data_IF_143846690429
#
_entry.id   IF_143846690429
#
_cell.length_a   1.000
_cell.length_b   1.000
_cell.length_c   1.000
_cell.angle_alpha   90.00
_cell.angle_beta   90.00
_cell.angle_gamma   90.00
#
_symmetry.space_group_name_H-M   'P 1'
#
loop_
_entity.id
_entity.type
_entity.pdbx_description
1 polymer ?
#
# COMPACT_ATOMS: atom_id res chain seq x y z
N UNK A 1 -25.71 -9.20 62.64
CA UNK A 1 -26.77 -8.39 61.58
C UNK A 1 -25.74 -6.99 60.62
N UNK A 2 -24.58 -7.66 59.77
CA UNK A 2 -24.99 -7.64 58.42
C UNK A 2 -25.49 -6.18 57.79
N UNK A 3 -24.17 -5.37 57.43
CA UNK A 3 -24.61 -5.19 56.11
C UNK A 3 -22.95 -4.38 55.64
N UNK A 4 -22.37 -5.09 54.88
CA UNK A 4 -20.88 -4.78 54.17
C UNK A 4 -21.80 -4.72 52.57
N UNK A 5 -21.57 -3.87 51.90
CA UNK A 5 -22.47 -3.81 50.62
C UNK A 5 -21.18 -3.54 49.78
N UNK A 6 -20.42 -4.54 49.67
CA UNK A 6 -19.13 -4.53 48.40
C UNK A 6 -19.84 -4.64 47.34
N UNK A 7 -20.50 -2.69 46.90
CA UNK A 7 -20.18 -3.19 45.27
C UNK A 7 -18.84 -3.28 44.25
N UNK A 8 -19.08 -4.15 43.58
CA UNK A 8 -18.22 -5.28 42.77
C UNK A 8 -18.29 -4.10 41.43
N UNK A 9 -18.02 -2.66 40.95
CA UNK A 9 -18.69 -2.53 39.52
C UNK A 9 -17.31 -3.25 38.70
N UNK A 10 -18.03 -3.80 38.22
CA UNK A 10 -17.91 -5.00 37.03
C UNK A 10 -17.27 -3.64 35.91
N UNK A 11 -16.04 -3.08 35.78
CA UNK A 11 -15.73 -2.17 34.68
C UNK A 11 -15.72 -3.57 33.34
N UNK A 12 -16.67 -3.44 33.10
CA UNK A 12 -16.33 -4.29 31.40
C UNK A 12 -16.14 -3.12 30.64
N UNK A 13 -14.53 -3.29 30.74
CA UNK A 13 -13.88 -2.88 30.01
C UNK A 13 -13.83 -3.56 28.36
N UNK A 14 -15.22 -3.89 27.53
CA UNK A 14 -15.35 -3.86 26.23
C UNK A 14 -14.16 -3.22 24.88
N UNK A 15 -13.64 -4.54 25.75
CA UNK A 15 -12.19 -4.25 24.11
C UNK A 15 -12.97 -4.84 22.83
N UNK A 16 -13.22 -3.98 22.50
CA UNK A 16 -14.00 -4.05 20.91
C UNK A 16 -12.71 -4.36 20.37
N UNK A 17 -12.11 -5.50 20.09
CA UNK A 17 -11.45 -5.71 18.99
C UNK A 17 -12.19 -5.62 17.74
N UNK A 18 -11.99 -4.13 17.51
CA UNK A 18 -12.12 -3.79 15.79
C UNK A 18 -11.38 -4.40 14.66
N UNK A 19 -11.76 -5.71 14.62
CA UNK A 19 -11.33 -6.77 13.22
C UNK A 19 -11.94 -5.63 12.00
N UNK A 20 -11.96 -4.20 11.64
CA UNK A 20 -12.01 -3.23 11.21
C UNK A 20 -11.74 -2.71 9.98
N UNK A 21 -11.78 -3.42 8.81
CA UNK A 21 -11.02 -2.91 7.98
C UNK A 21 -10.86 -1.83 7.59
N UNK A 22 -9.65 -0.88 7.45
CA UNK A 22 -9.81 0.37 7.37
C UNK A 22 -9.70 0.30 5.95
N UNK A 23 -11.09 1.38 5.09
CA UNK A 23 -11.63 0.88 3.62
C UNK A 23 -10.99 2.38 3.02
N UNK A 24 -10.16 2.63 2.36
CA UNK A 24 -9.43 3.86 1.86
C UNK A 24 -10.40 4.82 1.11
N UNK A 25 -11.61 4.42 0.83
CA UNK A 25 -12.85 5.24 0.62
C UNK A 25 -13.39 5.81 2.01
N UNK A 26 -13.21 5.43 2.82
CA UNK A 26 -13.81 5.96 4.66
C UNK A 26 -12.50 6.60 4.80
N UNK A 27 -11.90 6.93 4.02
CA UNK A 27 -10.58 8.39 4.29
C UNK A 27 -10.19 9.13 3.27
N UNK A 28 -11.43 8.92 2.21
CA UNK A 28 -12.04 9.92 1.14
C UNK A 28 -10.92 9.50 -0.04
N UNK A 29 -10.41 8.51 -0.23
CA UNK A 29 -10.30 8.10 -1.72
C UNK A 29 -11.56 8.02 -2.75
N UNK A 30 -11.00 8.19 -3.87
CA UNK A 30 -12.72 8.17 -4.83
C UNK A 30 -11.94 7.21 -6.04
N UNK A 31 -13.04 5.78 -6.29
CA UNK A 31 -12.59 5.23 -7.24
C UNK A 31 -12.82 4.99 -8.61
N UNK A 32 -12.67 6.51 -8.97
CA UNK A 32 -12.72 7.44 -10.25
C UNK A 32 -11.34 7.15 -11.08
N UNK A 33 -10.79 6.61 -10.82
CA UNK A 33 -9.27 6.62 -11.67
C UNK A 33 -8.65 8.07 -11.89
N UNK A 34 -9.09 9.43 -11.32
CA UNK A 34 -8.31 10.74 -11.61
C UNK A 34 -8.53 11.60 -10.02
N UNK A 35 -9.21 11.60 -9.23
CA UNK A 35 -8.99 12.28 -8.29
C UNK A 35 -7.78 11.51 -7.38
N UNK A 36 -6.80 12.31 -7.13
CA UNK A 36 -5.51 12.38 -5.76
C UNK A 36 -5.86 11.34 -4.87
N UNK A 37 -5.51 10.12 -4.77
CA UNK A 37 -6.13 9.25 -3.17
C UNK A 37 -4.84 9.39 -2.58
N UNK A 38 -3.68 9.78 -2.54
CA UNK A 38 -2.79 9.77 -1.82
C UNK A 38 -2.35 9.68 -0.54
N UNK A 39 -3.64 10.99 -0.21
CA UNK A 39 -3.34 11.36 1.59
C UNK A 39 -4.74 10.38 2.17
N UNK A 40 -5.53 9.88 0.96
CA UNK A 40 -6.71 9.08 1.69
C UNK A 40 -5.80 7.65 2.27
N UNK A 41 -4.90 6.89 1.32
CA UNK A 41 -4.02 5.97 1.46
C UNK A 41 -3.04 6.17 2.47
N UNK A 42 -2.90 7.62 2.74
CA UNK A 42 -1.61 7.80 3.92
C UNK A 42 -2.34 7.76 5.46
N UNK A 43 -3.59 8.24 5.42
CA UNK A 43 -4.35 8.61 6.54
C UNK A 43 -4.76 6.59 7.30
N UNK A 44 -5.17 6.14 5.57
CA UNK A 44 -5.91 4.58 6.15
C UNK A 44 -4.64 3.84 6.76
N UNK A 45 -4.01 3.93 6.05
CA UNK A 45 -2.72 3.32 6.31
C UNK A 45 -1.90 3.79 7.72
N UNK A 46 -2.23 4.87 8.24
CA UNK A 46 -1.58 5.66 9.29
C UNK A 46 -2.61 4.51 10.66
N UNK A 47 -3.87 4.69 10.12
CA UNK A 47 -4.76 4.11 10.94
C UNK A 47 -4.52 2.78 11.53
N UNK A 48 -4.15 2.07 10.46
CA UNK A 48 -3.74 0.46 10.10
C UNK A 48 -2.69 -0.07 10.56
N UNK A 49 -1.86 0.68 10.51
CA UNK A 49 -0.20 0.39 11.16
C UNK A 49 -0.10 0.74 12.36
N UNK A 50 -1.13 1.94 13.27
CA UNK A 50 -0.98 2.00 14.26
C UNK A 50 -2.34 1.62 15.15
N UNK A 51 -3.08 0.49 14.73
CA UNK A 51 -4.04 -0.35 15.89
C UNK A 51 -3.63 -0.96 16.55
N UNK A 52 -4.64 -1.79 17.48
CA UNK A 52 -4.12 -2.49 18.97
C UNK A 52 -4.05 -3.58 18.33
N UNK A 53 -4.80 -4.00 17.56
CA UNK A 53 -4.10 -5.46 16.91
C UNK A 53 -4.10 -5.66 15.70
N UNK A 54 -3.85 -6.97 14.57
CA UNK A 54 -3.96 -6.82 13.17
C UNK A 54 -5.19 -6.39 12.83
N UNK A 55 -4.59 -5.65 11.51
CA UNK A 55 -5.47 -4.73 10.90
C UNK A 55 -5.43 -5.07 9.20
N UNK A 56 -6.03 -4.84 7.96
CA UNK A 56 -6.29 -4.63 7.17
C UNK A 56 -6.45 -3.25 6.44
N UNK A 57 -5.95 -3.17 5.41
CA UNK A 57 -6.20 -1.85 4.46
C UNK A 57 -5.88 -2.71 3.46
N UNK A 58 -8.25 -1.70 3.30
CA UNK A 58 -8.15 -2.17 1.86
C UNK A 58 -9.08 -1.38 0.90
N UNK A 59 -8.43 -2.06 -0.13
CA UNK A 59 -8.88 -0.86 -1.47
C UNK A 59 -9.93 -1.69 -2.45
N UNK A 60 -11.31 -1.33 -2.16
CA UNK A 60 -12.64 -1.90 -2.46
C UNK A 60 -12.51 -1.72 -4.30
N UNK A 61 -13.03 -2.60 -4.93
CA UNK A 61 -12.89 -2.42 -6.67
C UNK A 61 -13.59 -1.04 -6.72
N UNK A 62 -12.49 -0.37 -8.27
CA UNK A 62 -12.37 0.81 -8.76
C UNK A 62 -11.55 1.18 -8.89
N UNK A 63 -10.89 2.45 -9.50
CA UNK A 63 -9.55 2.88 -9.82
C UNK A 63 -8.70 3.98 -8.92
N UNK A 64 -7.80 3.78 -7.86
CA UNK A 64 -7.45 5.27 -7.59
C UNK A 64 -5.87 5.60 -7.66
N UNK A 65 -6.22 7.18 -8.08
CA UNK A 65 -5.10 7.86 -8.59
C UNK A 65 -4.10 7.55 -7.61
N UNK A 66 -2.54 7.40 -7.25
CA UNK A 66 -1.79 7.48 -6.24
C UNK A 66 -0.57 7.96 -6.69
N UNK A 67 -0.24 8.91 -6.21
CA UNK A 67 1.24 9.83 -6.47
C UNK A 67 2.06 8.88 -5.93
N UNK A 68 3.58 9.21 -5.97
CA UNK A 68 4.81 8.72 -5.29
C UNK A 68 4.15 8.75 -3.72
N UNK A 69 3.85 7.22 -3.34
CA UNK A 69 3.75 7.56 -1.75
C UNK A 69 4.79 6.47 -1.19
N UNK A 70 4.79 6.65 0.21
CA UNK A 70 5.78 5.89 1.28
C UNK A 70 5.09 5.23 2.22
N UNK A 71 4.85 4.20 2.47
CA UNK A 71 3.94 3.40 3.44
C UNK A 71 5.50 2.96 4.54
N UNK A 72 5.48 4.23 5.88
CA UNK A 72 6.34 3.97 6.77
C UNK A 72 6.03 2.98 8.02
N UNK A 73 6.62 2.35 8.28
CA UNK A 73 6.71 1.67 9.35
C UNK A 73 7.54 1.98 11.27
N UNK A 74 7.18 1.50 12.00
CA UNK A 74 7.24 -0.11 12.58
C UNK A 74 5.75 0.48 12.50
N UNK A 75 5.10 -0.77 12.25
CA UNK A 75 3.56 -0.77 12.84
C UNK A 75 3.67 -1.82 13.58
N UNK A 76 2.32 -1.28 14.83
CA UNK A 76 2.48 -1.91 15.65
C UNK A 76 1.87 -3.49 15.66
N UNK A 77 1.27 -3.85 14.79
CA UNK A 77 0.70 -5.33 14.54
C UNK A 77 0.79 -5.67 13.10
N UNK A 78 0.44 -6.73 12.78
CA UNK A 78 0.71 -7.69 11.50
C UNK A 78 -0.66 -6.46 10.60
N UNK A 79 -0.24 -6.01 9.26
CA UNK A 79 -1.04 -5.92 8.37
C UNK A 79 -1.22 -6.86 7.32
N UNK A 80 -2.85 -7.04 6.94
CA UNK A 80 -3.11 -7.00 5.49
C UNK A 80 -3.45 -5.62 4.59
N UNK A 81 -2.81 -5.92 3.34
CA UNK A 81 -3.19 -5.04 2.23
C UNK A 81 -3.93 -5.36 1.37
N UNK A 82 -5.24 -5.13 1.47
CA UNK A 82 -6.30 -5.87 0.46
C UNK A 82 -6.41 -5.28 -0.34
N UNK A 83 -6.63 -5.82 -1.90
CA UNK A 83 -6.54 -4.80 -2.80
C UNK A 83 -7.51 -6.06 -3.96
N UNK A 84 -8.69 -4.99 -3.81
CA UNK A 84 -9.90 -5.86 -5.20
C UNK A 84 -9.61 -4.92 -6.00
N UNK A 85 -8.89 -3.32 -6.22
CA UNK A 85 -9.37 -2.71 -7.22
C UNK A 85 -8.29 -2.42 -7.82
N UNK A 86 -8.15 -0.95 -8.78
CA UNK A 86 -6.27 -1.20 -9.07
C UNK A 86 -5.79 -0.09 -8.63
N UNK A 87 -4.83 0.31 -8.29
CA UNK A 87 -4.17 1.45 -8.61
C UNK A 87 -3.26 1.99 -9.71
N UNK A 88 -3.27 3.47 -9.46
CA UNK A 88 -3.18 4.07 -11.22
C UNK A 88 -1.83 4.53 -10.96
N UNK A 89 -0.53 5.35 -11.54
CA UNK A 89 -0.08 6.17 -11.21
C UNK A 89 -0.25 7.34 -11.84
N UNK A 90 0.00 8.63 -11.72
CA UNK A 90 -0.04 9.68 -12.63
C UNK A 90 0.23 9.48 -14.19
N UNK A 91 -0.19 10.28 -14.87
CA UNK A 91 0.07 10.05 -16.54
C UNK A 91 0.88 10.71 -17.16
N UNK A 92 1.13 11.88 -16.05
CA UNK A 92 2.68 12.72 -16.47
C UNK A 92 4.11 11.78 -15.55
N UNK A 93 4.65 11.07 -16.89
CA UNK A 93 5.56 10.63 -15.76
C UNK A 93 6.94 11.21 -15.26
N UNK A 94 6.36 12.64 -15.53
CA UNK A 94 7.75 13.24 -14.24
C UNK A 94 7.13 13.40 -13.12
N UNK A 95 6.41 13.04 -12.61
CA UNK A 95 5.36 13.48 -11.23
C UNK A 95 6.40 12.45 -10.38
N UNK A 96 6.74 11.53 -10.67
CA UNK A 96 8.10 10.65 -9.83
C UNK A 96 9.12 11.66 -9.63
N UNK A 97 9.39 12.57 -10.13
CA UNK A 97 10.99 13.69 -10.00
C UNK A 97 11.71 12.29 -9.59
N UNK A 98 12.66 12.35 -8.64
CA UNK A 98 13.91 12.01 -7.99
C UNK A 98 13.63 10.97 -7.46
N UNK A 99 12.56 10.65 -6.41
CA UNK A 99 12.19 9.64 -5.97
C UNK A 99 12.76 8.10 -6.25
N UNK A 100 13.10 7.52 -7.74
CA UNK A 100 13.09 6.40 -8.14
C UNK A 100 11.96 5.40 -8.08
N UNK A 101 10.64 5.59 -6.92
CA UNK A 101 9.53 4.67 -6.95
C UNK A 101 8.52 5.09 -7.03
N UNK A 102 7.62 4.68 -7.25
CA UNK A 102 6.29 5.31 -7.06
C UNK A 102 5.49 4.71 -5.67
N UNK A 103 5.57 3.55 -5.33
CA UNK A 103 5.09 3.10 -3.95
C UNK A 103 5.90 1.86 -3.18
N UNK A 104 6.41 2.91 -2.46
CA UNK A 104 7.24 2.64 -1.08
C UNK A 104 7.26 2.05 -0.09
N UNK A 105 7.01 0.81 0.71
CA UNK A 105 7.53 0.51 1.90
C UNK A 105 8.50 0.26 2.71
N UNK A 106 8.87 1.08 3.26
CA UNK A 106 9.77 1.50 4.14
C UNK A 106 9.95 0.98 5.44
N UNK A 107 10.97 -0.01 6.42
CA UNK A 107 10.67 -0.03 7.59
C UNK A 107 9.60 -1.44 7.92
N UNK A 108 9.30 -1.87 6.94
CA UNK A 108 7.87 -2.90 7.62
C UNK A 108 8.41 -4.19 8.67
N UNK A 109 7.65 -4.62 8.63
CA UNK A 109 7.86 -5.91 9.43
C UNK A 109 6.19 -6.65 9.58
N UNK A 110 5.92 -7.66 8.88
CA UNK A 110 4.79 -8.24 8.72
C UNK A 110 3.71 -7.65 8.24
N UNK A 111 3.62 -8.01 7.08
CA UNK A 111 3.05 -7.41 6.17
C UNK A 111 2.42 -8.15 4.92
N UNK A 112 1.22 -8.47 4.70
CA UNK A 112 0.83 -9.17 3.68
C UNK A 112 0.03 -8.46 2.35
N UNK A 113 0.15 -7.98 1.35
CA UNK A 113 0.10 -7.71 -0.08
C UNK A 113 -1.07 -8.75 -0.61
N UNK A 114 -1.96 -8.54 -0.55
CA UNK A 114 -2.97 -9.57 -1.53
C UNK A 114 -3.83 -9.20 -2.73
N UNK A 115 -3.69 -9.66 -3.87
CA UNK A 115 -4.44 -9.43 -5.14
C UNK A 115 -4.06 -7.51 -5.56
N UNK A 116 -5.04 -7.56 -6.77
CA UNK A 116 -5.24 -5.69 -7.25
C UNK A 116 -3.95 -5.92 -8.41
N UNK A 117 -4.11 -4.67 -8.66
CA UNK A 117 -3.54 -4.19 -9.98
C UNK A 117 -2.97 -2.81 -9.87
N UNK A 118 -1.65 -3.03 -9.94
CA UNK A 118 -0.39 -1.72 -10.23
C UNK A 118 -0.36 -1.19 -11.51
N UNK A 119 -0.90 -0.34 -12.09
CA UNK A 119 -1.10 0.49 -13.27
C UNK A 119 0.39 1.36 -13.05
N UNK A 120 1.40 1.29 -13.48
CA UNK A 120 2.48 2.18 -13.55
C UNK A 120 2.27 3.82 -14.88
N UNK A 121 1.73 2.98 -15.52
CA UNK A 121 1.01 3.61 -16.91
C UNK A 121 2.65 4.22 -17.37
N UNK A 122 4.08 3.32 -17.63
CA UNK A 122 5.22 3.64 -18.55
C UNK A 122 5.57 3.56 -19.52
N UNK A 123 4.08 3.39 -20.26
CA UNK A 123 3.96 3.64 -21.75
C UNK A 123 4.43 5.32 -22.72
N UNK A 124 4.23 6.53 -22.02
CA UNK A 124 5.00 7.71 -21.96
C UNK A 124 5.97 8.00 -21.95
N UNK A 125 6.57 7.00 -20.92
CA UNK A 125 8.32 7.30 -20.66
C UNK A 125 8.92 6.54 -21.36
N UNK A 126 8.55 5.15 -21.59
CA UNK A 126 9.50 4.35 -22.80
C UNK A 126 9.58 5.14 -24.31
N UNK A 127 8.12 5.80 -24.30
CA UNK A 127 8.19 6.19 -26.01
C UNK A 127 9.20 8.02 -25.70
N UNK A 128 9.44 8.79 -24.43
CA UNK A 128 10.33 9.32 -24.58
C UNK A 128 12.07 8.55 -24.33
N UNK A 129 11.90 7.50 -23.89
CA UNK A 129 12.94 6.68 -23.99
C UNK A 129 13.57 6.51 -25.37
N UNK A 130 13.30 6.00 -25.83
CA UNK A 130 12.85 5.27 -27.57
C UNK A 130 13.50 6.70 -28.61
N UNK A 131 13.09 7.73 -27.76
CA UNK A 131 12.90 9.08 -29.02
C UNK A 131 14.71 9.47 -28.38
N UNK A 132 15.28 9.01 -27.52
CA UNK A 132 16.46 9.56 -27.05
C UNK A 132 16.43 10.96 -26.68
N UNK A 133 15.21 11.46 -26.39
CA UNK A 133 15.49 12.42 -25.50
C UNK A 133 15.89 12.32 -24.01
N UNK A 134 15.71 13.85 -23.24
CA UNK A 134 15.80 13.82 -22.14
C UNK A 134 14.45 13.41 -21.18
N UNK A 135 14.72 12.27 -20.22
CA UNK A 135 13.47 11.80 -19.53
C UNK A 135 14.02 11.91 -17.83
N UNK A 136 13.25 11.63 -16.98
CA UNK A 136 13.54 11.61 -15.93
C UNK A 136 13.75 10.14 -15.64
N UNK A 137 14.58 10.10 -14.25
CA UNK A 137 15.39 8.56 -14.41
C UNK A 137 14.53 7.52 -14.21
N UNK A 138 13.21 8.03 -13.81
CA UNK A 138 12.17 6.79 -14.07
C UNK A 138 12.11 5.84 -12.44
N UNK A 139 10.83 5.71 -12.56
CA UNK A 139 10.31 4.87 -11.15
C UNK A 139 10.06 3.50 -10.75
N UNK A 140 10.74 3.07 -10.06
CA UNK A 140 10.01 1.35 -9.80
C UNK A 140 8.67 1.46 -8.93
N UNK A 141 8.17 0.36 -9.69
CA UNK A 141 6.46 0.56 -9.59
C UNK A 141 6.09 -0.12 -8.05
N UNK A 142 6.70 -0.68 -6.89
CA UNK A 142 6.59 -0.89 -5.75
C UNK A 142 7.74 -1.34 -5.58
N UNK A 143 8.32 -1.22 -3.95
CA UNK A 143 9.79 -1.16 -3.21
C UNK A 143 9.45 -1.43 -2.11
N UNK A 144 10.03 -2.57 -1.28
CA UNK A 144 10.31 -2.48 -0.16
C UNK A 144 11.57 -2.28 0.41
N UNK A 145 11.90 -1.51 1.08
CA UNK A 145 13.14 -1.38 1.76
C UNK A 145 13.21 -1.65 3.50
N UNK A 146 14.90 -1.90 4.05
CA UNK A 146 14.88 -2.28 5.24
C UNK A 146 13.89 -3.37 6.06
N UNK A 147 12.87 -3.95 5.16
CA UNK A 147 11.60 -4.55 5.37
C UNK A 147 11.89 -6.31 5.98
N UNK A 148 11.18 -6.62 6.50
CA UNK A 148 10.96 -8.16 6.88
C UNK A 148 9.77 -8.70 7.38
N UNK A 149 9.68 -9.97 6.69
CA UNK A 149 8.62 -11.21 6.65
C UNK A 149 7.14 -10.10 5.84
N UNK A 150 7.48 -9.97 4.94
CA UNK A 150 6.88 -9.81 3.75
C UNK A 150 6.53 -10.65 2.42
N UNK A 151 5.15 -10.83 2.24
CA UNK A 151 4.11 -11.71 1.45
C UNK A 151 3.86 -10.67 0.24
N UNK A 152 4.17 -11.09 -0.76
CA UNK A 152 2.81 -10.35 -1.69
C UNK A 152 2.23 -11.86 -2.80
N UNK A 153 1.12 -12.20 -2.68
CA UNK A 153 0.59 -12.60 -3.01
C UNK A 153 -0.79 -12.16 -4.36
N UNK A 154 -0.62 -12.77 -5.79
CA UNK A 154 -1.92 -12.48 -6.60
C UNK A 154 -1.43 -11.06 -7.20
N UNK A 155 -0.78 -10.55 -6.98
CA UNK A 155 -0.48 -9.07 -7.26
C UNK A 155 -0.30 -8.97 -8.58
N UNK A 156 -0.89 -8.39 -9.78
CA UNK A 156 -0.62 -8.03 -11.33
C UNK A 156 -0.06 -6.35 -10.96
N UNK A 157 1.20 -6.74 -11.45
CA UNK A 157 1.75 -5.34 -12.11
C UNK A 157 1.90 -4.98 -13.56
N UNK A 158 1.68 -4.12 -13.99
CA UNK A 158 1.81 -3.37 -15.36
C UNK A 158 2.52 -2.37 -15.77
N UNK A 159 3.00 -1.93 -16.66
CA UNK A 159 3.55 -0.97 -17.16
C UNK A 159 4.67 -0.33 -16.60
N UNK A 160 5.25 -0.46 -15.60
CA UNK A 160 6.43 -0.26 -14.89
C UNK A 160 7.57 0.88 -15.65
N UNK A 161 7.73 1.71 -15.16
CA UNK A 161 8.63 2.54 -15.91
C UNK A 161 10.01 1.75 -15.71
N UNK A 162 10.70 1.74 -14.80
CA UNK A 162 11.77 0.85 -15.06
C UNK A 162 12.00 -0.52 -14.57
N UNK A 163 11.61 -0.86 -13.04
CA UNK A 163 10.89 -2.06 -12.42
C UNK A 163 9.66 -2.38 -11.50
N UNK A 164 9.43 -3.33 -11.82
CA UNK A 164 7.84 -3.78 -11.37
C UNK A 164 8.04 -3.84 -9.93
N UNK A 165 9.31 -5.05 -9.15
CA UNK A 165 8.98 -4.78 -7.58
C UNK A 165 10.68 -4.88 -7.45
N UNK A 166 10.85 -4.04 -6.40
CA UNK A 166 12.23 -4.05 -5.85
C UNK A 166 12.46 -4.29 -4.93
N UNK A 167 13.63 -5.35 -3.86
CA UNK A 167 13.62 -5.68 -2.63
C UNK A 167 15.23 -5.01 -2.59
N UNK A 168 15.13 -4.41 -1.20
CA UNK A 168 16.39 -3.49 -0.53
C UNK A 168 16.78 -3.91 0.69
N UNK A 169 17.78 -4.39 0.86
CA UNK A 169 17.75 -4.54 2.45
C UNK A 169 16.77 -5.07 3.47
N UNK A 170 16.17 -6.30 2.70
CA UNK A 170 15.56 -7.10 3.12
C UNK A 170 15.22 -8.38 3.47
N UNK A 171 14.96 -8.78 4.59
CA UNK A 171 14.60 -10.30 5.14
C UNK A 171 13.37 -11.11 5.43
N UNK A 172 13.37 -12.25 4.17
CA UNK A 172 11.93 -13.24 4.51
C UNK A 172 11.11 -12.56 3.59
N UNK A 173 11.19 -12.06 2.62
CA UNK A 173 9.87 -12.08 1.06
C UNK A 173 9.59 -12.93 0.42
N UNK A 174 8.56 -13.22 0.61
CA UNK A 174 7.93 -14.14 -0.35
C UNK A 174 6.95 -13.75 -1.22
N UNK A 175 7.37 -14.12 -2.82
CA UNK A 175 6.89 -13.11 -3.97
C UNK A 175 6.02 -14.69 -4.37
N UNK A 176 4.94 -14.56 -4.24
CA UNK A 176 3.90 -16.00 -5.53
C UNK A 176 2.87 -15.44 -6.43
N UNK A 177 2.27 -16.21 -7.23
CA UNK A 177 1.03 -16.04 -7.67
C UNK A 177 1.07 -14.46 -8.77
N UNK A 178 2.37 -14.05 -8.90
CA UNK A 178 2.59 -12.69 -9.25
C UNK A 178 2.34 -13.03 -10.56
N UNK A 179 1.85 -11.81 -11.66
CA UNK A 179 1.26 -11.11 -12.93
C UNK A 179 1.92 -10.47 -13.14
N UNK A 180 2.96 -9.99 -14.28
CA UNK A 180 3.93 -9.09 -14.10
C UNK A 180 3.85 -8.78 -16.12
N UNK A 181 3.67 -7.48 -16.49
CA UNK A 181 3.45 -7.29 -17.55
C UNK A 181 4.06 -5.41 -18.04
N UNK A 182 5.51 -6.03 -18.92
CA UNK A 182 5.64 -5.01 -19.92
C UNK A 182 5.66 -5.00 -20.90
N UNK A 183 4.53 -4.07 -22.05
CA UNK A 183 4.20 -4.90 -23.48
C UNK A 183 5.16 -3.86 -24.63
N UNK A 184 6.05 -3.19 -24.18
CA UNK A 184 6.93 -2.44 -25.53
C UNK A 184 7.67 -1.55 -24.66
#
# INVERSE_FOLDING_TARGET
MLHCLLFLVFFWSSFRASNGAYNVESFGAKPDGLTDSTQAFLKAWSAACGSTGPATLYVPSGSFLVKPIVFNGPCKNKILFWIDGKILAPTNYWSFGGSGFWILFYQISWITIQGGILDARGGSFWACRNAGKVCPPGARSISFVASRNVVVSGLTSINSQIIHIAIDQCRNILLENLKITAPA
#
